data_IF_361650866397
#
_entry.id   IF_361650866397
#
_cell.length_a   1.000
_cell.length_b   1.000
_cell.length_c   1.000
_cell.angle_alpha   90.00
_cell.angle_beta   90.00
_cell.angle_gamma   90.00
#
_symmetry.space_group_name_H-M   'P 1'
#
loop_
_entity.id
_entity.type
_entity.pdbx_description
1 polymer ?
#
# COMPACT_ATOMS: atom_id res chain seq x y z
N UNK A 1 42.01 3.76 8.87
CA UNK A 1 40.97 4.76 8.86
C UNK A 1 39.51 4.76 8.64
N UNK A 2 39.05 4.30 7.47
CA UNK A 2 37.27 4.14 7.51
C UNK A 2 36.64 2.89 8.28
N UNK A 3 37.14 1.90 8.40
CA UNK A 3 36.73 1.09 9.11
C UNK A 3 37.08 0.85 11.14
N UNK A 4 38.19 2.03 11.06
CA UNK A 4 37.85 2.37 12.98
C UNK A 4 36.85 3.39 13.03
N UNK A 5 36.30 4.22 11.93
CA UNK A 5 34.99 4.98 12.49
C UNK A 5 33.78 4.09 12.55
N UNK A 6 33.99 3.24 11.98
CA UNK A 6 32.41 2.04 11.68
C UNK A 6 32.44 1.65 13.09
N UNK A 7 33.47 0.77 13.68
CA UNK A 7 33.61 0.28 15.00
C UNK A 7 33.75 0.84 16.07
N UNK A 8 34.20 2.18 16.36
CA UNK A 8 33.59 3.10 17.24
C UNK A 8 32.11 3.74 17.13
N UNK A 9 31.07 3.79 16.06
CA UNK A 9 30.09 4.30 15.82
C UNK A 9 29.13 3.04 16.43
N UNK A 10 29.74 1.11 16.38
CA UNK A 10 28.73 0.38 16.57
C UNK A 10 28.69 0.20 18.30
N UNK A 11 30.44 0.66 18.86
CA UNK A 11 30.48 0.69 20.08
C UNK A 11 29.44 1.45 20.77
N UNK A 12 29.52 2.93 20.84
CA UNK A 12 29.08 4.03 21.19
C UNK A 12 27.19 3.31 21.14
N UNK A 13 26.31 2.38 20.16
CA UNK A 13 25.09 1.66 19.81
C UNK A 13 25.16 1.08 21.06
N UNK A 14 26.12 0.29 20.99
CA UNK A 14 25.70 -0.65 22.38
C UNK A 14 25.79 -0.17 23.61
N UNK A 15 26.43 0.67 24.44
CA UNK A 15 26.53 1.58 25.04
C UNK A 15 25.30 2.42 25.75
N UNK A 16 24.75 2.63 24.52
CA UNK A 16 23.44 3.43 24.86
C UNK A 16 22.35 2.30 24.80
N UNK A 17 22.24 0.93 24.10
CA UNK A 17 21.30 -0.03 24.04
C UNK A 17 21.38 -0.73 25.59
N UNK A 18 22.49 -0.68 26.47
CA UNK A 18 22.81 -1.53 27.64
C UNK A 18 22.46 -0.09 28.91
N UNK A 19 22.30 1.27 28.89
CA UNK A 19 21.37 2.13 29.27
C UNK A 19 20.70 1.99 29.55
N UNK A 20 19.37 1.07 29.08
CA UNK A 20 17.83 1.29 29.07
C UNK A 20 17.63 -0.02 29.78
N UNK A 21 18.52 -0.84 30.57
CA UNK A 21 17.88 -2.05 31.44
C UNK A 21 18.02 -1.70 33.01
N UNK A 22 18.57 -0.16 33.33
CA UNK A 22 19.09 0.40 34.43
C UNK A 22 17.66 1.19 35.23
N UNK A 23 17.27 0.64 36.13
CA UNK A 23 16.80 1.39 37.07
C UNK A 23 16.82 2.74 37.39
N UNK A 24 15.68 3.81 37.54
CA UNK A 24 16.16 5.14 38.47
C UNK A 24 16.12 6.42 37.67
N UNK A 25 14.91 6.92 37.93
CA UNK A 25 14.70 8.68 38.40
C UNK A 25 14.79 9.26 37.26
N UNK A 26 13.84 10.00 36.81
CA UNK A 26 13.27 11.09 36.56
C UNK A 26 14.24 12.48 35.99
N UNK A 27 14.30 11.74 34.73
CA UNK A 27 14.39 13.42 33.34
C UNK A 27 13.19 13.14 32.46
N UNK A 28 12.69 14.07 32.46
CA UNK A 28 11.71 13.97 31.22
C UNK A 28 13.00 14.81 30.35
N UNK A 29 13.64 13.59 29.55
CA UNK A 29 14.28 14.41 27.95
C UNK A 29 13.60 14.39 26.81
N UNK A 30 13.66 15.00 26.10
CA UNK A 30 12.82 16.47 25.28
C UNK A 30 12.73 14.56 23.87
N UNK A 31 12.02 14.10 23.99
CA UNK A 31 12.45 12.81 22.80
C UNK A 31 12.22 13.67 21.56
N UNK A 32 13.60 14.05 20.65
CA UNK A 32 13.87 14.51 19.31
C UNK A 32 13.08 13.78 18.44
N UNK A 33 11.92 13.49 17.78
CA UNK A 33 11.36 13.04 16.41
C UNK A 33 12.21 12.95 15.82
N UNK A 34 13.07 14.23 15.42
CA UNK A 34 13.98 14.43 14.42
C UNK A 34 15.09 13.58 14.38
N UNK A 35 15.70 13.64 15.58
CA UNK A 35 17.16 13.00 15.62
C UNK A 35 16.60 11.37 15.54
N UNK A 36 15.95 10.43 15.63
CA UNK A 36 15.29 9.06 15.94
C UNK A 36 15.25 9.56 14.11
N UNK A 37 14.94 9.84 12.80
CA UNK A 37 14.23 10.15 11.98
C UNK A 37 15.26 10.61 11.13
N UNK A 38 16.54 11.13 11.33
CA UNK A 38 17.67 11.22 11.12
C UNK A 38 18.88 10.23 11.12
N UNK A 39 18.80 9.31 12.73
CA UNK A 39 19.51 7.80 12.72
C UNK A 39 18.64 6.90 12.05
N UNK A 40 17.56 7.10 11.66
CA UNK A 40 16.49 5.86 10.35
C UNK A 40 17.29 6.04 9.11
N UNK A 41 17.24 7.57 8.66
CA UNK A 41 17.90 7.95 7.62
C UNK A 41 19.25 7.77 7.40
N UNK A 42 20.14 7.70 8.48
CA UNK A 42 21.50 7.09 8.52
C UNK A 42 22.01 5.67 8.48
N UNK A 43 20.96 4.88 9.10
CA UNK A 43 20.37 3.28 9.25
C UNK A 43 20.15 3.09 7.93
N UNK A 44 19.06 3.65 7.23
CA UNK A 44 18.28 3.09 5.95
C UNK A 44 19.23 3.20 4.71
N UNK A 45 20.29 3.68 4.48
CA UNK A 45 20.74 3.18 3.49
C UNK A 45 22.71 3.72 3.59
N UNK A 46 23.04 2.69 3.92
CA UNK A 46 24.30 2.22 4.02
C UNK A 46 24.06 1.35 2.64
N UNK A 47 24.13 2.22 1.39
CA UNK A 47 23.83 1.73 -0.03
C UNK A 47 25.04 0.30 -0.36
N UNK A 48 24.76 -0.75 0.45
CA UNK A 48 25.76 -2.01 0.26
C UNK A 48 25.52 -2.34 -1.45
N UNK A 49 26.64 -2.09 -2.20
CA UNK A 49 26.78 -2.11 -3.04
C UNK A 49 26.94 -3.60 -3.76
N UNK A 50 26.24 -4.68 -3.10
CA UNK A 50 26.33 -6.20 -3.50
C UNK A 50 24.93 -6.41 -3.97
N UNK A 51 25.39 -7.04 -5.14
CA UNK A 51 23.83 -7.25 -6.12
C UNK A 51 23.31 -8.41 -5.23
N UNK A 52 22.01 -8.32 -6.01
CA UNK A 52 20.98 -9.65 -5.21
C UNK A 52 22.25 -11.51 -5.75
N UNK A 53 22.77 -11.27 -6.36
CA UNK A 53 23.73 -12.26 -6.98
C UNK A 53 24.84 -12.68 -6.14
N UNK A 54 25.46 -11.34 -5.34
CA UNK A 54 26.72 -11.71 -4.46
C UNK A 54 26.47 -12.19 -3.44
N UNK A 55 25.00 -12.13 -2.92
CA UNK A 55 24.89 -13.17 -1.71
C UNK A 55 24.57 -14.85 -1.88
N UNK A 56 25.33 -15.92 -1.11
CA UNK A 56 24.86 -17.37 -1.15
C UNK A 56 23.42 -17.67 -1.41
N UNK A 57 23.68 -18.50 -2.25
CA UNK A 57 22.11 -19.18 -2.41
C UNK A 57 21.03 -20.15 -1.63
N UNK A 58 19.97 -19.51 -1.73
CA UNK A 58 19.62 -20.21 -0.42
C UNK A 58 18.46 -18.69 -0.08
N UNK A 59 18.23 -19.12 1.55
CA UNK A 59 17.90 -17.79 1.96
C UNK A 59 18.15 -16.10 1.89
N UNK A 60 19.87 -16.46 2.17
CA UNK A 60 20.35 -14.93 1.98
C UNK A 60 20.17 -14.44 0.92
N UNK A 61 20.23 -15.19 0.13
CA UNK A 61 20.32 -14.39 -1.86
C UNK A 61 18.31 -13.88 -1.76
N UNK A 62 17.68 -15.08 -1.50
CA UNK A 62 16.12 -14.78 -1.47
C UNK A 62 15.84 -13.65 -1.23
N UNK A 63 16.17 -13.43 0.60
CA UNK A 63 15.88 -12.58 1.24
C UNK A 63 15.94 -11.12 0.51
N UNK A 64 17.57 -11.14 0.07
CA UNK A 64 17.96 -9.89 -0.97
C UNK A 64 17.11 -9.46 -1.74
N UNK A 65 16.93 -10.58 -2.75
CA UNK A 65 15.52 -10.43 -3.86
C UNK A 65 14.58 -9.98 -3.25
N UNK A 66 14.29 -10.35 -2.41
CA UNK A 66 12.62 -9.39 -1.67
C UNK A 66 12.72 -8.60 -1.49
N UNK A 67 13.52 -8.05 -0.86
CA UNK A 67 13.71 -6.87 -0.07
C UNK A 67 14.56 -5.72 -0.80
N UNK A 68 15.17 -6.34 -2.21
CA UNK A 68 15.57 -5.23 -3.34
C UNK A 68 14.35 -4.42 -3.84
N UNK A 69 13.04 -4.61 -4.01
CA UNK A 69 11.87 -3.81 -4.03
C UNK A 69 10.40 -4.73 -3.55
N UNK A 70 10.09 -3.18 -3.21
CA UNK A 70 8.91 -3.00 -2.63
C UNK A 70 7.81 -4.05 -3.55
N UNK A 71 7.46 -3.86 -4.72
CA UNK A 71 6.62 -5.19 -5.33
C UNK A 71 6.97 -6.43 -4.85
N UNK A 72 8.01 -6.90 -4.58
CA UNK A 72 8.42 -7.92 -4.09
C UNK A 72 8.38 -8.79 -2.64
N UNK A 73 7.50 -7.96 -1.74
CA UNK A 73 7.67 -7.62 -0.51
C UNK A 73 5.89 -8.31 -0.29
N UNK A 74 5.51 -9.56 -0.75
CA UNK A 74 4.39 -10.44 -1.01
C UNK A 74 4.17 -11.12 0.01
N UNK A 75 3.24 -11.66 0.56
CA UNK A 75 2.77 -12.26 1.54
C UNK A 75 1.17 -12.85 1.98
N UNK A 76 1.39 -14.14 2.23
CA UNK A 76 -0.51 -14.78 2.08
C UNK A 76 -1.23 -14.01 3.36
N UNK A 77 -1.82 -13.65 2.92
CA UNK A 77 -2.94 -13.15 4.35
C UNK A 77 -3.74 -13.98 5.37
N UNK A 78 -3.31 -15.52 4.74
CA UNK A 78 -4.15 -16.60 5.41
C UNK A 78 -5.83 -16.61 6.03
N UNK A 79 -6.62 -16.07 4.88
CA UNK A 79 -7.81 -15.42 5.64
C UNK A 79 -8.67 -17.00 5.77
N UNK A 80 -8.60 -17.82 5.79
CA UNK A 80 -9.52 -18.94 5.94
C UNK A 80 -9.43 -19.42 7.33
N UNK A 81 -7.75 -19.32 8.14
CA UNK A 81 -6.94 -19.63 9.29
C UNK A 81 -7.52 -18.07 10.20
N UNK A 82 -6.91 -17.29 9.77
CA UNK A 82 -7.54 -15.60 10.42
C UNK A 82 -9.52 -15.95 10.60
N UNK A 83 -10.50 -16.46 9.83
CA UNK A 83 -11.44 -16.60 10.07
C UNK A 83 -11.91 -17.62 10.92
N UNK A 84 -11.04 -18.97 11.10
CA UNK A 84 -11.30 -19.55 12.03
C UNK A 84 -10.55 -18.99 13.56
N UNK A 85 -9.72 -18.54 13.69
CA UNK A 85 -9.05 -17.99 15.17
C UNK A 85 -10.13 -17.05 15.35
N UNK A 86 -10.92 -16.32 14.19
CA UNK A 86 -11.79 -14.98 14.63
C UNK A 86 -13.05 -15.67 15.41
N UNK A 87 -13.71 -17.06 14.47
CA UNK A 87 -15.03 -17.33 15.16
C UNK A 87 -14.69 -18.03 16.72
N UNK A 88 -13.43 -18.57 16.84
CA UNK A 88 -12.87 -19.34 18.29
C UNK A 88 -12.62 -17.97 19.58
N UNK A 89 -12.68 -17.08 18.75
CA UNK A 89 -12.02 -15.77 19.79
C UNK A 89 -13.85 -15.19 20.73
N UNK A 90 -14.85 -15.40 19.36
CA UNK A 90 -15.96 -15.11 20.10
C UNK A 90 -17.19 -15.63 20.51
N UNK A 91 -16.46 -17.18 19.87
CA UNK A 91 -17.04 -18.59 21.01
C UNK A 91 -16.70 -18.39 22.25
N UNK A 92 -15.32 -17.90 22.61
CA UNK A 92 -15.04 -18.01 24.00
C UNK A 92 -15.60 -16.94 24.60
N UNK A 93 -15.58 -15.40 23.63
CA UNK A 93 -16.35 -14.26 24.54
C UNK A 93 -17.54 -14.52 25.15
N UNK A 94 -18.69 -15.54 24.12
CA UNK A 94 -19.95 -15.50 24.53
C UNK A 94 -19.82 -16.69 25.50
N UNK A 95 -18.65 -17.90 25.73
CA UNK A 95 -18.99 -18.91 26.92
C UNK A 95 -19.01 -17.75 28.22
N UNK A 96 -17.59 -16.61 28.14
CA UNK A 96 -17.68 -16.08 29.30
C UNK A 96 -18.96 -14.91 29.52
N UNK A 97 -19.54 -14.39 28.40
CA UNK A 97 -20.51 -13.58 28.31
C UNK A 97 -21.70 -14.42 29.09
N UNK A 98 -21.83 -15.60 28.74
CA UNK A 98 -23.60 -16.51 29.26
C UNK A 98 -22.44 -17.10 30.94
N UNK A 99 -21.09 -17.45 31.39
CA UNK A 99 -21.03 -17.61 32.91
C UNK A 99 -21.26 -16.24 33.47
N UNK A 100 -20.87 -15.02 32.99
CA UNK A 100 -21.75 -14.25 33.92
C UNK A 100 -22.89 -13.81 33.74
N UNK A 101 -23.29 -13.93 33.20
CA UNK A 101 -24.80 -13.81 33.25
C UNK A 101 -25.36 -14.92 34.22
N UNK A 102 -24.65 -16.19 34.28
CA UNK A 102 -25.33 -17.21 34.80
C UNK A 102 -25.09 -16.80 36.50
N UNK A 103 -23.98 -16.22 36.49
CA UNK A 103 -23.09 -15.72 38.34
C UNK A 103 -24.28 -14.51 38.35
N UNK A 104 -24.67 -13.37 37.87
CA UNK A 104 -25.89 -12.43 38.08
C UNK A 104 -26.58 -12.97 38.29
N UNK A 105 -27.66 -14.08 37.44
CA UNK A 105 -28.87 -14.86 37.43
C UNK A 105 -28.91 -15.44 38.98
N UNK A 106 -27.54 -16.20 39.54
CA UNK A 106 -27.79 -16.61 40.85
C UNK A 106 -27.06 -16.33 41.78
N UNK A 107 -27.06 -15.06 41.91
CA UNK A 107 -26.68 -13.63 42.82
C UNK A 107 -27.74 -13.46 43.81
N UNK A 108 -27.22 -13.65 45.13
CA UNK A 108 -28.36 -13.47 46.24
C UNK A 108 -28.63 -12.47 46.78
N UNK A 109 -27.45 -11.57 46.92
CA UNK A 109 -27.37 -10.56 47.46
C UNK A 109 -27.38 -9.10 46.20
N UNK A 110 -28.27 -8.16 46.42
CA UNK A 110 -28.89 -7.71 44.92
C UNK A 110 -27.26 -6.19 45.37
N UNK A 111 -27.13 -6.08 46.79
CA UNK A 111 -26.16 -5.12 46.85
C UNK A 111 -24.83 -5.05 46.10
N UNK A 112 -24.96 -6.19 45.34
CA UNK A 112 -23.41 -6.74 45.04
C UNK A 112 -23.66 -6.09 43.49
N UNK A 113 -24.76 -6.43 42.82
CA UNK A 113 -25.44 -6.40 41.46
C UNK A 113 -25.73 -5.07 41.61
N UNK A 114 -25.57 -3.92 42.56
CA UNK A 114 -25.88 -2.39 42.58
C UNK A 114 -24.34 -1.63 43.20
N UNK A 115 -23.64 -2.28 43.79
CA UNK A 115 -22.20 -1.79 43.92
C UNK A 115 -21.33 -2.54 43.90
N UNK A 116 -20.30 -2.10 42.58
CA UNK A 116 -19.03 -2.65 42.13
C UNK A 116 -18.20 -2.52 43.50
N UNK A 117 -18.51 -1.44 43.99
CA UNK A 117 -17.43 -1.52 45.54
C UNK A 117 -17.45 -2.51 46.40
N UNK A 118 -18.54 -2.57 46.80
CA UNK A 118 -19.52 -3.67 47.63
C UNK A 118 -19.55 -5.12 47.12
N UNK A 119 -19.33 -4.95 45.89
CA UNK A 119 -19.19 -6.77 45.27
C UNK A 119 -18.15 -7.52 46.09
N UNK A 120 -18.23 -8.61 46.55
CA UNK A 120 -17.17 -9.53 47.00
C UNK A 120 -17.69 -10.54 46.69
N UNK A 121 -18.57 -10.87 45.37
CA UNK A 121 -18.40 -12.04 44.20
C UNK A 121 -16.89 -11.96 43.64
N UNK A 122 -16.14 -12.95 44.11
CA UNK A 122 -14.68 -13.05 43.18
C UNK A 122 -14.77 -14.15 41.86
N UNK A 123 -15.58 -14.82 41.85
CA UNK A 123 -16.46 -15.39 40.78
C UNK A 123 -16.38 -15.02 39.79
N UNK A 124 -17.41 -13.71 40.22
CA UNK A 124 -17.98 -12.13 39.00
C UNK A 124 -16.70 -11.76 38.61
N UNK A 125 -15.31 -11.63 39.79
CA UNK A 125 -14.60 -10.53 39.89
C UNK A 125 -13.35 -11.00 38.63
N UNK A 126 -13.43 -12.39 38.86
CA UNK A 126 -12.50 -13.03 38.20
C UNK A 126 -13.37 -13.31 36.76
N UNK A 127 -14.19 -13.38 36.06
CA UNK A 127 -14.83 -13.45 35.10
C UNK A 127 -14.40 -12.59 34.31
N UNK A 128 -15.29 -11.28 34.74
CA UNK A 128 -14.52 -10.14 34.08
C UNK A 128 -13.18 -9.52 34.04
N UNK A 129 -12.42 -10.15 34.42
CA UNK A 129 -11.00 -10.05 34.35
C UNK A 129 -10.72 -10.96 32.96
N UNK A 130 -11.18 -12.07 32.93
CA UNK A 130 -11.05 -13.27 32.36
C UNK A 130 -11.81 -12.68 30.87
N UNK A 131 -12.89 -11.75 30.94
CA UNK A 131 -13.50 -10.87 29.41
C UNK A 131 -12.79 -9.81 28.87
N UNK A 132 -12.15 -9.22 29.67
CA UNK A 132 -11.49 -7.85 29.48
C UNK A 132 -10.02 -8.44 28.87
N UNK A 133 -9.22 -9.79 29.57
CA UNK A 133 -8.14 -10.15 28.86
C UNK A 133 -8.48 -10.70 27.20
N UNK A 134 -9.80 -11.08 26.98
CA UNK A 134 -10.28 -11.83 25.50
C UNK A 134 -10.30 -10.87 25.09
N UNK A 135 -11.81 -9.28 25.34
CA UNK A 135 -12.28 -8.97 24.44
C UNK A 135 -10.36 -7.81 24.00
N UNK A 136 -9.45 -7.71 24.71
CA UNK A 136 -8.20 -7.00 24.39
C UNK A 136 -7.72 -7.75 23.36
N UNK A 137 -7.70 -8.77 23.60
CA UNK A 137 -7.08 -10.07 22.23
C UNK A 137 -7.73 -10.06 21.25
N UNK A 138 -9.14 -10.20 21.86
CA UNK A 138 -10.15 -9.99 20.06
C UNK A 138 -10.01 -8.81 19.78
N UNK A 139 -9.93 -7.56 20.05
CA UNK A 139 -9.73 -6.42 19.51
C UNK A 139 -8.24 -6.38 18.34
N UNK A 140 -7.85 -6.56 19.45
CA UNK A 140 -6.49 -6.45 18.26
C UNK A 140 -5.89 -7.60 17.53
N UNK A 141 -6.76 -8.50 17.37
CA UNK A 141 -7.09 -9.61 16.20
C UNK A 141 -7.71 -9.06 15.16
N UNK A 142 -8.82 -8.38 15.47
CA UNK A 142 -9.83 -8.06 14.16
C UNK A 142 -9.01 -6.64 13.65
N UNK A 143 -8.62 -5.74 14.34
CA UNK A 143 -7.31 -4.62 14.31
C UNK A 143 -6.32 -5.03 13.45
N UNK A 144 -5.87 -5.91 13.18
CA UNK A 144 -4.66 -6.76 12.61
C UNK A 144 -5.11 -7.64 11.82
N UNK A 145 -6.49 -8.30 11.64
CA UNK A 145 -6.94 -8.49 10.37
C UNK A 145 -7.63 -7.60 9.18
N UNK A 146 -7.98 -6.75 9.90
CA UNK A 146 -8.85 -5.30 9.13
C UNK A 146 -7.92 -5.16 8.10
N UNK A 147 -6.58 -4.46 8.97
CA UNK A 147 -4.80 -3.77 8.16
C UNK A 147 -4.68 -4.93 6.97
N UNK A 148 -5.02 -6.60 7.39
CA UNK A 148 -4.47 -7.45 6.54
C UNK A 148 -5.62 -7.64 5.30
N UNK A 149 -6.65 -7.32 5.45
CA UNK A 149 -7.60 -7.17 4.17
C UNK A 149 -7.96 -5.48 3.61
N UNK A 150 -7.54 -4.92 4.47
CA UNK A 150 -6.93 -3.61 3.46
C UNK A 150 -5.52 -3.51 2.81
N UNK A 151 -5.00 -4.54 2.99
CA UNK A 151 -3.85 -4.55 2.05
C UNK A 151 -4.17 -5.09 0.92
N UNK A 152 -3.32 -4.54 0.02
CA UNK A 152 -3.26 -4.38 -1.66
C UNK A 152 -3.15 -5.92 -2.08
N UNK A 153 -3.99 -6.23 -3.15
CA UNK A 153 -3.79 -7.57 -3.90
C UNK A 153 -2.31 -7.44 -4.65
N UNK A 154 -1.70 -8.25 -4.60
CA UNK A 154 -0.77 -8.21 -5.10
C UNK A 154 -0.26 -8.40 -6.82
N UNK A 155 0.38 -7.56 -7.16
CA UNK A 155 -0.07 -7.83 -8.87
C UNK A 155 0.63 -9.23 -9.59
N UNK A 156 -0.02 -9.31 -10.52
CA UNK A 156 0.20 -10.96 -10.81
C UNK A 156 1.82 -11.28 -12.02
N UNK A 157 1.75 -9.87 -12.66
CA UNK A 157 3.47 -9.94 -12.62
C UNK A 157 4.45 -10.04 -11.77
N UNK A 158 4.27 -9.21 -10.50
CA UNK A 158 4.93 -9.48 -9.14
C UNK A 158 5.45 -10.94 -8.46
N UNK A 159 4.14 -11.82 -8.77
CA UNK A 159 4.26 -13.03 -8.48
C UNK A 159 4.91 -13.86 -9.26
N UNK A 160 4.28 -13.40 -11.00
CA UNK A 160 5.55 -14.39 -11.89
C UNK A 160 6.53 -14.17 -11.89
N UNK A 161 7.02 -12.95 -11.86
CA UNK A 161 8.58 -12.38 -11.63
C UNK A 161 9.50 -13.43 -10.46
N UNK A 162 8.55 -13.56 -8.97
CA UNK A 162 8.99 -14.35 -8.28
C UNK A 162 9.10 -15.72 -8.33
N UNK A 163 7.87 -16.16 -9.08
CA UNK A 163 7.89 -17.94 -9.17
C UNK A 163 9.18 -18.18 -10.08
N UNK A 164 8.71 -17.66 -11.12
CA UNK A 164 10.03 -17.90 -12.16
C UNK A 164 11.76 -17.40 -11.59
N UNK A 165 12.27 -16.44 -10.30
CA UNK A 165 13.16 -16.77 -10.05
C UNK A 165 13.28 -17.78 -9.30
N UNK A 166 12.65 -18.18 -8.56
CA UNK A 166 12.51 -19.14 -7.43
C UNK A 166 12.34 -20.48 -8.31
N UNK A 167 11.75 -20.84 -9.51
CA UNK A 167 11.77 -22.01 -10.63
C UNK A 167 13.59 -22.05 -10.74
N UNK A 168 14.26 -20.66 -11.57
CA UNK A 168 15.03 -20.91 -12.24
C UNK A 168 16.43 -20.91 -11.57
N UNK A 169 16.36 -21.00 -10.13
CA UNK A 169 17.51 -20.55 -9.34
C UNK A 169 17.48 -21.99 -8.50
N UNK A 170 16.54 -22.77 -8.08
CA UNK A 170 16.24 -24.20 -7.21
C UNK A 170 16.95 -24.12 -6.16
N UNK A 171 17.04 -22.64 -5.52
CA UNK A 171 18.26 -22.90 -4.12
C UNK A 171 16.98 -22.85 -2.57
N UNK A 172 16.18 -23.21 -2.70
CA UNK A 172 14.75 -23.14 -2.29
C UNK A 172 14.07 -24.29 -2.11
N UNK A 173 13.76 -24.72 -0.61
CA UNK A 173 12.25 -25.93 -1.03
C UNK A 173 11.17 -25.86 -1.36
N UNK A 174 11.00 -26.58 -2.34
CA UNK A 174 9.20 -26.09 -2.98
C UNK A 174 8.18 -26.01 -1.96
N UNK A 175 8.42 -26.69 -1.08
CA UNK A 175 7.17 -26.44 0.16
C UNK A 175 7.74 -25.12 0.70
N UNK A 176 8.72 -24.36 1.26
CA UNK A 176 8.57 -23.11 1.06
C UNK A 176 8.16 -21.85 0.14
N UNK A 177 7.96 -22.65 -1.06
CA UNK A 177 7.63 -21.27 -2.03
C UNK A 177 6.57 -21.57 -2.82
N UNK A 178 6.24 -22.83 -2.22
CA UNK A 178 4.09 -22.99 -2.72
C UNK A 178 3.33 -21.93 -2.27
N UNK A 179 3.72 -20.83 -1.16
CA UNK A 179 2.57 -19.69 -0.66
C UNK A 179 2.62 -19.35 -2.44
N UNK A 180 3.72 -18.88 -3.02
CA UNK A 180 2.84 -18.07 -4.24
C UNK A 180 2.47 -18.80 -5.36
N UNK A 181 1.88 -20.04 -5.14
CA UNK A 181 1.01 -20.66 -6.28
C UNK A 181 -0.35 -19.99 -5.95
N UNK A 182 -0.33 -19.47 -4.32
CA UNK A 182 -2.00 -18.85 -3.98
C UNK A 182 -2.29 -17.72 -3.94
N UNK A 183 -2.35 -17.55 -5.82
CA UNK A 183 -2.25 -16.24 -6.25
C UNK A 183 -3.66 -15.33 -5.39
N UNK A 184 -4.76 -15.58 -5.04
CA UNK A 184 -5.79 -15.29 -4.35
C UNK A 184 -5.78 -14.72 -2.72
N UNK A 185 -4.54 -15.36 -2.50
CA UNK A 185 -4.27 -15.39 -0.63
C UNK A 185 -3.11 -14.03 -0.63
N UNK A 186 -2.31 -13.93 -2.10
CA UNK A 186 -1.45 -13.14 -1.82
C UNK A 186 -1.74 -11.73 -1.57
N UNK A 187 -0.76 -10.95 -1.12
CA UNK A 187 -1.05 -9.58 -0.88
C UNK A 187 0.27 -8.57 -0.56
N UNK A 188 0.39 -6.85 -0.70
CA UNK A 188 1.63 -6.75 -1.07
C UNK A 188 1.64 -6.05 0.20
N UNK A 189 2.71 -6.07 1.12
CA UNK A 189 3.01 -5.97 2.51
C UNK A 189 2.64 -3.85 2.44
N UNK A 190 3.72 -3.60 1.24
CA UNK A 190 3.92 -2.29 1.23
C UNK A 190 2.60 -1.13 0.78
N UNK A 191 1.91 -0.70 1.86
CA UNK A 191 0.79 0.86 0.71
C UNK A 191 1.42 1.28 -0.38
N UNK A 192 0.54 0.97 -1.38
CA UNK A 192 1.31 2.10 -2.76
C UNK A 192 1.00 3.06 -2.37
N UNK A 193 1.70 3.83 -2.54
CA UNK A 193 2.19 5.60 -1.93
C UNK A 193 1.28 6.03 -2.38
N UNK A 194 -0.04 6.78 -1.17
CA UNK A 194 -1.28 7.44 -1.44
C UNK A 194 -1.40 8.20 -2.66
N UNK A 195 -1.75 7.57 -3.93
CA UNK A 195 -2.04 8.51 -4.99
C UNK A 195 -3.38 7.95 -6.03
N UNK A 196 -4.34 8.29 -6.09
CA UNK A 196 -5.43 8.33 -6.89
C UNK A 196 -5.04 7.75 -8.26
N UNK A 197 -3.66 7.62 -8.32
CA UNK A 197 -3.23 7.43 -9.65
C UNK A 197 -2.75 6.18 -9.95
N UNK A 198 -3.09 5.15 -9.07
CA UNK A 198 -1.84 3.67 -9.30
C UNK A 198 -2.83 2.85 -10.20
N UNK A 199 -4.06 3.01 -9.79
CA UNK A 199 -4.82 1.57 -10.76
C UNK A 199 -4.34 1.58 -11.78
N UNK A 200 -4.71 2.74 -12.58
CA UNK A 200 -4.64 2.55 -13.91
C UNK A 200 -3.42 3.15 -14.63
N UNK A 201 -2.70 3.29 -13.31
CA UNK A 201 -0.85 2.96 -13.41
C UNK A 201 -0.55 1.79 -14.11
N UNK A 202 -0.96 0.92 -13.44
CA UNK A 202 -0.80 -0.32 -14.05
C UNK A 202 -1.10 -1.02 -15.51
N UNK A 203 -2.40 0.17 -15.82
CA UNK A 203 -2.77 -0.74 -17.41
C UNK A 203 -2.08 0.25 -18.32
N UNK A 204 -1.91 1.50 -18.17
CA UNK A 204 -0.44 2.50 -18.74
C UNK A 204 0.74 1.99 -18.29
N UNK A 205 1.08 2.21 -16.78
CA UNK A 205 2.29 0.82 -16.70
C UNK A 205 2.66 -0.34 -17.69
N UNK A 206 1.20 -1.07 -17.87
CA UNK A 206 1.96 -2.46 -18.45
C UNK A 206 2.57 -2.22 -19.97
N UNK A 207 1.21 -1.51 -20.94
CA UNK A 207 0.91 -0.75 -22.46
C UNK A 207 2.47 0.39 -22.56
N UNK A 208 2.83 1.36 -21.42
CA UNK A 208 4.10 1.68 -21.82
C UNK A 208 5.43 0.81 -21.61
N UNK A 209 5.24 0.04 -20.45
CA UNK A 209 6.36 -0.69 -20.13
C UNK A 209 6.79 -1.63 -21.66
N UNK A 210 5.44 -2.15 -21.89
CA UNK A 210 5.01 -3.25 -23.60
C UNK A 210 5.94 -2.26 -24.49
N UNK A 211 5.37 -0.96 -24.86
CA UNK A 211 5.98 0.10 -25.94
C UNK A 211 7.27 0.53 -25.16
N UNK A 212 7.54 0.80 -24.07
CA UNK A 212 9.37 0.90 -23.92
C UNK A 212 10.27 -0.20 -24.12
N UNK A 213 9.66 -1.30 -23.38
CA UNK A 213 10.61 -2.39 -23.90
C UNK A 213 10.79 -2.85 -25.58
N UNK A 214 9.53 -2.31 -26.61
CA UNK A 214 9.51 -2.12 -27.97
C UNK A 214 11.00 -1.07 -28.16
N UNK A 215 11.12 0.02 -27.68
CA UNK A 215 11.76 1.27 -28.48
C UNK A 215 12.98 1.22 -27.44
N UNK A 216 13.46 0.46 -26.02
CA UNK A 216 14.46 0.89 -25.46
C UNK A 216 15.01 -0.66 -24.66
N UNK A 217 15.99 -0.60 -25.92
CA UNK A 217 16.85 -2.62 -25.56
C UNK A 217 18.34 -1.54 -25.38
N UNK A 218 18.12 -1.01 -24.66
CA UNK A 218 19.72 -0.13 -24.33
C UNK A 218 19.62 -0.27 -22.64
N UNK A 219 20.05 -0.61 -21.57
CA UNK A 219 20.95 -0.62 -20.79
C UNK A 219 20.51 0.49 -19.51
N UNK A 220 19.85 -0.17 -18.33
CA UNK A 220 19.85 0.01 -16.90
C UNK A 220 20.58 -0.19 -16.38
N UNK A 221 21.82 -0.06 -14.88
CA UNK A 221 22.88 -0.86 -14.33
C UNK A 221 21.60 -0.97 -13.30
N UNK A 222 21.16 -2.71 -13.73
CA UNK A 222 20.77 -4.26 -13.29
C UNK A 222 21.02 -4.02 -11.70
N UNK A 223 20.19 -3.61 -10.92
CA UNK A 223 19.70 -4.50 -9.27
C UNK A 223 20.02 -6.13 -9.29
N UNK A 224 19.52 -6.73 -9.82
CA UNK A 224 19.76 -7.97 -10.07
C UNK A 224 20.34 -8.19 -11.50
N UNK A 225 21.27 -9.09 -11.71
CA UNK A 225 21.74 -10.04 -13.33
C UNK A 225 21.11 -11.22 -13.48
N UNK A 226 20.36 -11.49 -12.80
CA UNK A 226 19.38 -12.79 -13.51
C UNK A 226 18.18 -12.62 -14.72
N UNK A 227 18.73 -12.96 -15.79
CA UNK A 227 17.77 -13.13 -16.85
C UNK A 227 16.12 -13.34 -16.78
N UNK A 228 15.84 -14.02 -15.44
CA UNK A 228 14.76 -14.27 -15.49
C UNK A 228 13.59 -13.01 -14.57
N UNK A 229 14.51 -12.22 -13.68
CA UNK A 229 13.74 -11.09 -12.77
C UNK A 229 13.64 -9.70 -13.13
N UNK A 230 13.46 -8.63 -13.61
CA UNK A 230 12.88 -7.59 -14.40
C UNK A 230 12.66 -6.95 -13.33
N UNK A 231 13.27 -6.10 -12.22
CA UNK A 231 13.65 -5.41 -10.89
C UNK A 231 13.28 -3.73 -12.05
N UNK A 232 12.02 -3.64 -12.31
CA UNK A 232 12.64 -1.92 -12.87
C UNK A 232 12.19 -0.98 -11.47
N UNK A 233 13.61 -0.07 -12.14
CA UNK A 233 13.22 0.94 -10.96
C UNK A 233 12.08 1.94 -10.71
N UNK A 234 11.29 1.57 -10.46
CA UNK A 234 9.45 2.33 -10.27
C UNK A 234 9.90 3.91 -10.45
N UNK A 235 10.47 4.65 -9.73
CA UNK A 235 10.43 5.97 -9.76
C UNK A 235 10.85 6.76 -10.74
N UNK A 236 11.17 6.01 -11.78
CA UNK A 236 11.49 6.34 -13.30
C UNK A 236 9.86 6.02 -13.88
N UNK A 237 9.75 4.88 -13.56
CA UNK A 237 8.52 4.96 -14.58
C UNK A 237 7.35 5.51 -14.06
N UNK A 238 6.90 5.66 -12.93
CA UNK A 238 5.51 6.88 -12.64
C UNK A 238 5.77 7.95 -12.94
N UNK A 239 7.53 8.57 -13.12
CA UNK A 239 7.18 9.84 -13.58
C UNK A 239 6.79 9.71 -14.75
N UNK A 240 7.78 8.63 -15.67
CA UNK A 240 6.97 8.40 -17.45
C UNK A 240 5.29 8.47 -17.58
N UNK A 241 4.86 7.32 -16.68
CA UNK A 241 3.33 7.39 -16.96
C UNK A 241 2.23 8.94 -16.47
N UNK A 242 3.58 9.31 -15.62
CA UNK A 242 2.49 10.76 -15.11
C UNK A 242 2.58 12.00 -16.46
N UNK A 243 3.61 11.82 -17.32
CA UNK A 243 4.40 12.91 -18.02
C UNK A 243 3.14 12.55 -19.34
N UNK A 244 2.99 11.03 -19.68
CA UNK A 244 1.96 10.59 -20.63
C UNK A 244 0.61 10.26 -20.47
N UNK A 245 0.07 10.65 -19.04
CA UNK A 245 -1.24 10.96 -18.72
C UNK A 245 -1.15 12.59 -18.99
N UNK A 246 -0.12 13.40 -18.57
CA UNK A 246 -0.64 14.78 -18.71
C UNK A 246 -0.30 15.24 -20.31
N UNK A 247 0.23 14.90 -20.99
CA UNK A 247 0.30 15.07 -22.69
C UNK A 247 -0.86 14.19 -23.33
N UNK A 248 -1.62 13.11 -22.68
CA UNK A 248 -2.55 12.78 -23.65
C UNK A 248 -3.79 13.60 -22.85
N UNK A 249 -3.83 14.56 -21.61
CA UNK A 249 -4.98 15.37 -21.58
C UNK A 249 -4.99 16.40 -22.31
N UNK A 250 -3.18 16.95 -22.77
CA UNK A 250 -3.12 18.41 -23.14
C UNK A 250 -3.70 18.25 -24.52
N UNK A 251 -3.26 16.40 -25.64
CA UNK A 251 -4.00 16.19 -26.98
C UNK A 251 -5.30 16.41 -26.72
N UNK A 252 -6.06 15.77 -25.80
CA UNK A 252 -7.65 15.70 -25.82
C UNK A 252 -8.22 17.04 -25.32
N UNK A 253 -7.34 18.02 -24.81
CA UNK A 253 -7.93 19.22 -24.97
C UNK A 253 -7.74 20.63 -26.07
N UNK A 254 -6.52 19.69 -26.56
CA UNK A 254 -6.31 20.74 -27.94
C UNK A 254 -6.78 20.10 -29.41
N UNK A 255 -6.98 19.26 -29.79
CA UNK A 255 -7.52 18.57 -30.88
C UNK A 255 -9.06 18.89 -31.22
N UNK A 256 -9.88 18.78 -29.84
CA UNK A 256 -11.28 19.88 -30.38
C UNK A 256 -11.70 21.20 -30.64
N UNK A 257 -10.59 22.29 -30.05
CA UNK A 257 -9.98 23.45 -30.54
C UNK A 257 -9.63 23.30 -31.59
N UNK A 258 -9.14 22.58 -32.39
CA UNK A 258 -8.77 22.39 -33.78
C UNK A 258 -9.43 22.37 -34.77
N UNK A 259 -10.13 21.33 -34.45
CA UNK A 259 -11.10 20.94 -35.42
C UNK A 259 -12.06 21.87 -35.44
N UNK A 260 -12.60 23.08 -34.52
CA UNK A 260 -13.52 23.66 -34.28
C UNK A 260 -13.44 25.17 -34.88
N UNK A 261 -11.82 25.20 -35.68
CA UNK A 261 -11.44 25.94 -36.00
C UNK A 261 -11.38 26.10 -37.69
N UNK A 262 -11.29 24.85 -37.97
CA UNK A 262 -11.84 24.28 -39.74
C UNK A 262 -12.83 24.14 -39.43
N UNK A 263 -13.61 24.38 -38.97
CA UNK A 263 -15.47 24.35 -39.37
C UNK A 263 -16.09 25.49 -39.32
N UNK A 264 -16.76 25.79 -40.90
CA UNK A 264 -17.24 27.50 -40.68
C UNK A 264 -18.68 27.04 -40.05
N UNK A 265 -19.57 25.79 -39.92
CA UNK A 265 -20.82 25.79 -39.60
C UNK A 265 -20.91 25.73 -38.01
N UNK A 266 -22.07 26.94 -37.96
CA UNK A 266 -22.49 26.80 -36.41
C UNK A 266 -22.78 25.70 -35.91
N UNK A 267 -23.23 25.00 -36.50
CA UNK A 267 -24.18 23.59 -35.82
C UNK A 267 -23.13 22.90 -35.74
N UNK A 268 -21.86 22.13 -36.62
CA UNK A 268 -21.61 21.39 -36.37
C UNK A 268 -20.57 21.42 -35.59
N UNK A 269 -19.85 22.88 -35.31
CA UNK A 269 -19.03 23.37 -33.89
C UNK A 269 -19.54 22.62 -33.19
N UNK A 270 -20.97 23.00 -32.45
CA UNK A 270 -21.83 22.51 -31.20
C UNK A 270 -21.87 20.97 -31.29
N UNK A 271 -21.90 20.08 -32.37
CA UNK A 271 -22.10 18.70 -32.21
C UNK A 271 -20.74 18.32 -32.29
N UNK A 272 -19.22 18.97 -32.33
CA UNK A 272 -18.02 18.77 -32.15
C UNK A 272 -17.84 18.94 -30.46
N UNK A 273 -17.71 19.79 -30.50
CA UNK A 273 -17.66 20.16 -28.97
C UNK A 273 -18.29 19.14 -27.77
N UNK A 274 -19.66 18.41 -28.33
CA UNK A 274 -20.70 17.77 -27.02
C UNK A 274 -20.01 16.68 -27.12
N UNK A 275 -19.40 15.87 -28.68
CA UNK A 275 -18.61 14.64 -28.92
C UNK A 275 -17.51 14.75 -28.14
N UNK A 276 -16.60 15.66 -28.18
CA UNK A 276 -15.25 15.82 -27.64
C UNK A 276 -15.93 16.23 -26.07
N UNK A 277 -16.82 16.40 -25.81
CA UNK A 277 -16.99 16.45 -23.57
C UNK A 277 -17.41 15.03 -23.72
N UNK A 278 -18.21 14.48 -24.17
CA UNK A 278 -18.35 12.43 -23.82
C UNK A 278 -17.53 12.29 -23.98
N UNK A 279 -16.38 12.34 -24.80
CA UNK A 279 -15.23 11.38 -25.01
C UNK A 279 -14.17 11.69 -23.92
N UNK A 280 -14.31 12.91 -23.56
CA UNK A 280 -13.66 13.57 -22.73
C UNK A 280 -13.36 12.72 -20.93
N UNK A 281 -15.38 12.71 -20.40
CA UNK A 281 -15.45 12.52 -19.54
C UNK A 281 -15.35 10.86 -19.51
N UNK A 282 -15.64 10.48 -20.90
CA UNK A 282 -15.87 8.95 -20.41
C UNK A 282 -14.06 8.32 -20.67
N UNK A 283 -13.22 8.79 -21.01
CA UNK A 283 -12.08 8.73 -21.17
C UNK A 283 -11.36 9.17 -19.17
N UNK A 284 -12.15 10.18 -19.29
CA UNK A 284 -11.40 10.82 -17.16
C UNK A 284 -12.59 9.68 -16.44
N UNK A 285 -13.87 9.50 -16.63
CA UNK A 285 -14.44 8.47 -15.93
C UNK A 285 -13.52 7.30 -15.66
N UNK A 286 -12.98 6.72 -16.86
CA UNK A 286 -11.85 5.65 -16.44
C UNK A 286 -10.86 5.98 -16.01
N UNK A 287 -10.19 7.32 -15.72
CA UNK A 287 -9.16 7.45 -15.23
C UNK A 287 -8.95 8.00 -13.77
N UNK A 288 -9.94 8.62 -13.31
CA UNK A 288 -10.34 8.65 -11.82
C UNK A 288 -11.86 8.33 -11.41
N UNK A 289 -11.21 6.90 -10.27
CA UNK A 289 -12.01 6.13 -10.10
C UNK A 289 -12.40 6.03 -8.71
N UNK A 290 -12.25 7.29 -8.04
CA UNK A 290 -12.70 7.09 -6.41
C UNK A 290 -12.99 8.18 -6.10
N UNK A 291 -13.17 9.59 -6.84
CA UNK A 291 -13.99 10.94 -6.26
C UNK A 291 -14.90 11.53 -7.58
N UNK A 292 -15.77 11.03 -7.30
CA UNK A 292 -16.72 11.58 -8.57
C UNK A 292 -16.99 13.09 -8.27
N UNK A 293 -16.55 13.85 -7.01
CA UNK A 293 -16.89 15.14 -7.07
C UNK A 293 -15.03 15.94 -7.77
N UNK A 294 -14.28 15.25 -7.99
CA UNK A 294 -13.26 16.02 -8.76
C UNK A 294 -13.31 15.62 -10.50
N UNK A 295 -13.80 14.12 -10.64
CA UNK A 295 -14.58 14.54 -12.33
C UNK A 295 -15.50 15.36 -12.30
N UNK A 296 -16.43 15.85 -11.67
CA UNK A 296 -17.44 16.53 -12.03
C UNK A 296 -16.30 18.28 -11.84
N UNK A 297 -15.43 18.69 -11.34
CA UNK A 297 -15.00 20.13 -11.08
C UNK A 297 -14.27 20.11 -12.59
N UNK A 298 -13.40 18.64 -12.87
CA UNK A 298 -12.88 18.45 -14.65
C UNK A 298 -13.49 18.60 -15.52
N UNK A 299 -15.00 17.97 -15.53
CA UNK A 299 -16.02 18.25 -16.99
C UNK A 299 -16.32 19.58 -16.23
N UNK A 300 -16.97 19.88 -15.19
CA UNK A 300 -17.15 21.60 -16.08
C UNK A 300 -15.86 22.75 -16.43
N UNK A 301 -14.76 22.51 -15.76
CA UNK A 301 -13.75 23.21 -16.39
C UNK A 301 -13.41 23.15 -17.43
N UNK A 302 -13.28 22.35 -18.02
CA UNK A 302 -12.85 21.58 -19.23
C UNK A 302 -14.43 22.20 -20.47
N UNK A 303 -15.61 22.25 -20.07
CA UNK A 303 -16.77 22.79 -20.88
C UNK A 303 -16.43 24.42 -20.88
N UNK A 304 -16.24 24.58 -19.46
CA UNK A 304 -16.09 26.06 -19.67
C UNK A 304 -15.52 26.86 -20.59
N UNK A 305 -13.99 26.35 -20.78
CA UNK A 305 -12.63 26.46 -21.51
C UNK A 305 -13.40 26.42 -22.84
N UNK A 306 -13.85 25.41 -23.49
CA UNK A 306 -14.54 24.93 -24.82
C UNK A 306 -15.12 25.71 -25.10
N UNK A 307 -16.22 26.06 -24.17
CA UNK A 307 -17.50 27.23 -24.83
C UNK A 307 -17.10 28.77 -24.87
N UNK A 308 -16.04 29.17 -23.99
CA UNK A 308 -15.53 30.22 -23.94
C UNK A 308 -14.37 30.15 -25.48
N UNK A 309 -13.92 29.56 -25.78
CA UNK A 309 -12.95 29.45 -27.38
C UNK A 309 -14.12 29.46 -28.33
N UNK A 310 -15.31 28.82 -28.12
CA UNK A 310 -15.99 28.38 -29.09
C UNK A 310 -16.88 30.22 -29.19
N UNK A 311 -17.28 31.16 -28.47
CA UNK A 311 -17.79 32.13 -28.18
C UNK A 311 -16.66 33.22 -28.91
N UNK A 312 -15.50 33.13 -28.94
CA UNK A 312 -14.86 33.76 -29.46
C UNK A 312 -14.28 33.95 -31.17
N UNK A 313 -14.70 32.48 -31.38
CA UNK A 313 -14.49 32.21 -32.73
C UNK A 313 -16.05 32.47 -33.51
N UNK A 314 -16.84 33.07 -33.03
CA UNK A 314 -17.85 33.50 -33.88
C UNK A 314 -17.97 34.97 -34.27
N UNK A 315 -17.23 35.42 -35.24
CA UNK A 315 -17.27 36.72 -35.72
C UNK A 315 -18.50 37.22 -36.15
N UNK A 316 -19.60 37.03 -35.25
CA UNK A 316 -21.13 37.84 -35.84
C UNK A 316 -21.70 37.91 -35.14
N UNK A 317 -21.46 38.24 -33.79
CA UNK A 317 -21.76 38.74 -32.62
C UNK A 317 -21.39 40.42 -32.11
N UNK A 318 -21.46 41.12 -32.59
CA UNK A 318 -21.31 42.95 -32.63
C UNK A 318 -22.12 43.47 -33.21
#
# INVERSE_FOLDING_TARGET
MKRENGLKVRTQVTKFSHGINGEGCGKQGTFNRMAIQEAWREIGWVKDRRGVEDYRPGYPRFSALVAAHNSFLICRRFSNLRTRLLLLKQDKLSMLEQQLEDIDANERAPLFLGSSRDDRNEERSSTISDIDNALADYDNFVERNRRMLESEVAKPRDIRSLQNWVNGNGCLSWEETEYLNHCNDLRSIVPLEDSATVRFEAWVEDSVVRLLMKLQSRSHPNLSRDPHVFIFPTQHISKVARILIVLLIIVLLSVPIIICHSISSSSARVSVIVLSLVVFLAILSGLVTKRTNELFLAGVTYTTVLVVFVSSTNPGAN
#
